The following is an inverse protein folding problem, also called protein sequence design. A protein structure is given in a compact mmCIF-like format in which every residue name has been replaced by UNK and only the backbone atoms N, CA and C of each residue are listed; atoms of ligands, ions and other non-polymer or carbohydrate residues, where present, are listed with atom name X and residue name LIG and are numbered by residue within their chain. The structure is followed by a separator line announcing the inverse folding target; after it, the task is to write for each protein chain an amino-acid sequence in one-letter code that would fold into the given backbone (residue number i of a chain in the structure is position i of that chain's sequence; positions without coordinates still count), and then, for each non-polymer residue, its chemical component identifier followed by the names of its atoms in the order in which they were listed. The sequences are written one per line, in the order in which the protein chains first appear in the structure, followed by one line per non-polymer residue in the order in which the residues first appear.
data_IF_939478012274
#
_entry.id   IF_939478012274
#
_cell.length_a   1.000
_cell.length_b   1.000
_cell.length_c   1.000
_cell.angle_alpha   90.00
_cell.angle_beta   90.00
_cell.angle_gamma   90.00
#
_symmetry.space_group_name_H-M   'P 1'
#
loop_
_entity.id
_entity.type
_entity.pdbx_description
1 polymer ?
#
# COMPACT_ATOMS: atom_id res chain seq x y z
N UNK A 1 49.01 26.17 -14.41
CA UNK A 1 49.13 24.91 -14.87
C UNK A 1 48.08 23.78 -14.72
N UNK A 2 46.85 23.68 -15.21
CA UNK A 2 46.12 22.76 -14.84
C UNK A 2 46.67 21.54 -15.23
N UNK A 3 46.80 20.14 -14.17
CA UNK A 3 46.97 18.98 -14.16
C UNK A 3 46.06 18.65 -15.31
N UNK A 4 46.10 17.89 -16.29
CA UNK A 4 45.07 17.12 -16.91
C UNK A 4 44.53 16.14 -16.44
N UNK A 5 43.58 16.42 -15.07
CA UNK A 5 43.45 15.10 -14.57
C UNK A 5 42.81 14.04 -15.69
N UNK A 6 43.59 13.15 -15.76
CA UNK A 6 42.89 11.84 -16.55
C UNK A 6 41.67 11.12 -15.99
N UNK A 7 40.59 11.14 -16.00
CA UNK A 7 39.77 10.59 -15.65
C UNK A 7 39.48 9.24 -16.20
N UNK A 8 38.92 8.28 -14.88
CA UNK A 8 38.94 6.94 -15.66
C UNK A 8 37.11 6.65 -15.71
N UNK A 9 36.85 6.12 -16.78
CA UNK A 9 35.45 6.06 -17.33
C UNK A 9 34.62 5.57 -15.57
N UNK A 10 33.82 5.70 -15.47
CA UNK A 10 32.76 4.74 -14.44
C UNK A 10 32.17 3.46 -15.07
N UNK A 11 32.33 2.45 -14.01
CA UNK A 11 32.01 0.92 -14.66
C UNK A 11 31.01 1.02 -13.43
N UNK A 12 29.72 0.56 -13.95
CA UNK A 12 28.06 0.58 -13.13
C UNK A 12 28.02 -1.32 -12.93
N UNK A 13 27.84 -1.41 -11.84
CA UNK A 13 28.12 -2.77 -11.73
C UNK A 13 27.07 -4.01 -11.82
N UNK A 14 26.51 -5.24 -12.53
CA UNK A 14 25.28 -5.43 -12.93
C UNK A 14 24.53 -5.99 -11.26
N UNK A 15 23.19 -5.16 -11.54
CA UNK A 15 22.51 -5.09 -10.43
C UNK A 15 21.92 -6.69 -10.24
N UNK A 16 21.47 -7.65 -11.05
CA UNK A 16 20.48 -8.57 -10.98
C UNK A 16 21.14 -9.40 -10.04
N UNK A 17 22.25 -9.96 -9.48
CA UNK A 17 22.61 -10.61 -8.08
C UNK A 17 22.26 -10.31 -7.05
N UNK A 18 21.92 -8.27 -6.94
CA UNK A 18 22.11 -8.04 -5.77
C UNK A 18 20.86 -7.32 -5.58
N UNK A 19 19.88 -7.81 -6.47
CA UNK A 19 17.95 -7.47 -5.83
C UNK A 19 17.28 -8.61 -5.44
N UNK A 20 18.30 -10.06 -5.18
CA UNK A 20 17.85 -11.16 -4.60
C UNK A 20 16.18 -11.27 -5.05
N UNK A 21 15.80 -11.43 -3.56
CA UNK A 21 13.86 -12.21 -3.59
C UNK A 21 13.20 -10.78 -4.45
N UNK A 22 13.19 -9.66 -4.70
CA UNK A 22 12.36 -8.57 -5.63
C UNK A 22 11.84 -8.85 -7.54
N UNK A 23 13.05 -9.84 -7.62
CA UNK A 23 13.06 -10.37 -8.77
C UNK A 23 12.38 -11.91 -9.08
N UNK A 24 12.76 -12.45 -8.03
CA UNK A 24 12.56 -14.02 -7.63
C UNK A 24 11.91 -14.07 -6.19
N UNK A 25 10.41 -13.75 -6.59
CA UNK A 25 9.91 -14.12 -5.25
C UNK A 25 9.72 -15.75 -4.55
N UNK A 26 9.84 -15.71 -3.26
CA UNK A 26 9.85 -16.81 -2.79
C UNK A 26 8.74 -17.07 -1.57
N UNK A 27 7.24 -16.99 -2.26
CA UNK A 27 6.43 -16.57 -1.31
C UNK A 27 5.77 -17.96 -1.29
N UNK A 28 5.63 -18.84 0.04
CA UNK A 28 4.89 -19.93 0.65
C UNK A 28 3.26 -20.07 0.57
N UNK A 29 2.55 -19.10 0.60
CA UNK A 29 1.40 -18.34 0.90
C UNK A 29 0.65 -17.37 -0.24
N UNK A 30 -0.38 -17.08 -0.48
CA UNK A 30 -1.11 -16.36 -1.23
C UNK A 30 -0.65 -14.67 -0.40
N UNK A 31 -0.95 -13.78 -0.57
CA UNK A 31 -1.04 -12.77 0.11
C UNK A 31 -2.20 -11.82 -0.03
N UNK A 32 -2.50 -11.39 1.17
CA UNK A 32 -4.07 -10.47 1.29
C UNK A 32 -4.22 -9.87 0.29
N UNK A 33 -3.43 -8.80 -0.33
CA UNK A 33 -3.02 -8.11 -1.23
C UNK A 33 -2.12 -8.23 -2.56
N UNK A 34 -2.62 -9.03 -4.14
CA UNK A 34 -1.51 -8.87 -4.84
C UNK A 34 -0.67 -7.52 -5.20
N UNK A 35 0.51 -7.66 -5.04
CA UNK A 35 1.28 -6.74 -5.25
C UNK A 35 2.48 -6.92 -6.27
N UNK A 36 1.87 -8.14 -6.78
CA UNK A 36 3.51 -8.81 -7.82
C UNK A 36 3.72 -7.88 -8.69
N UNK A 37 2.92 -7.10 -9.33
CA UNK A 37 2.91 -6.46 -10.90
C UNK A 37 3.46 -5.23 -10.17
N UNK A 38 3.42 -4.76 -9.14
CA UNK A 38 4.22 -3.42 -8.34
C UNK A 38 5.68 -3.71 -8.27
N UNK A 39 6.01 -5.12 -7.52
CA UNK A 39 6.85 -5.11 -7.17
C UNK A 39 8.04 -5.87 -8.51
N UNK A 40 7.09 -6.21 -9.79
CA UNK A 40 7.75 -6.59 -11.17
C UNK A 40 8.06 -5.55 -11.53
N UNK A 41 7.37 -4.08 -11.36
CA UNK A 41 7.32 -3.25 -11.85
C UNK A 41 8.61 -2.34 -11.36
N UNK A 42 9.04 -2.17 -10.32
CA UNK A 42 9.64 -1.90 -9.34
C UNK A 42 11.32 -2.44 -10.18
N UNK A 43 11.20 -3.80 -9.47
CA UNK A 43 12.34 -4.38 -10.18
C UNK A 43 12.79 -4.75 -11.83
N UNK A 44 11.93 -4.04 -12.66
CA UNK A 44 11.77 -3.94 -14.28
C UNK A 44 12.68 -2.53 -14.16
N UNK A 45 11.90 -1.47 -13.58
CA UNK A 45 12.62 -0.25 -13.28
C UNK A 45 14.10 -0.16 -12.79
N UNK A 46 14.44 -1.02 -11.61
CA UNK A 46 15.68 -0.83 -11.08
C UNK A 46 16.98 -1.19 -12.23
N UNK A 47 16.75 -2.35 -12.94
CA UNK A 47 17.39 -3.19 -13.76
C UNK A 47 17.81 -2.33 -15.05
N UNK A 48 16.38 -1.20 -15.38
CA UNK A 48 16.66 -0.81 -16.21
C UNK A 48 17.66 0.54 -16.06
N UNK A 49 17.34 1.62 -14.80
CA UNK A 49 18.37 2.41 -14.03
C UNK A 49 19.83 1.64 -14.44
N UNK A 50 20.19 0.78 -14.00
CA UNK A 50 21.02 -0.38 -13.75
C UNK A 50 21.70 -0.30 -15.29
N UNK A 51 21.00 -0.58 -16.25
CA UNK A 51 21.10 -0.82 -17.65
C UNK A 51 21.56 0.44 -18.58
N UNK A 52 20.82 1.33 -18.03
CA UNK A 52 21.03 2.96 -18.91
C UNK A 52 22.37 3.28 -18.29
N UNK A 53 22.33 2.87 -16.80
CA UNK A 53 23.98 3.53 -16.21
C UNK A 53 25.22 2.95 -17.06
N UNK A 54 24.92 1.98 -17.48
CA UNK A 54 25.82 0.83 -17.87
C UNK A 54 26.05 1.85 -19.19
N UNK A 55 25.33 0.97 -20.35
CA UNK A 55 25.09 2.46 -21.46
C UNK A 55 25.88 3.77 -21.54
N UNK A 56 25.77 4.37 -20.92
CA UNK A 56 26.21 5.37 -20.35
C UNK A 56 27.79 6.00 -19.85
N UNK A 57 28.14 4.90 -19.16
CA UNK A 57 29.22 4.34 -18.79
C UNK A 57 30.08 3.62 -20.10
N UNK A 58 29.53 3.16 -21.00
CA UNK A 58 30.07 2.61 -21.66
C UNK A 58 30.72 3.82 -23.00
N UNK A 59 29.65 4.98 -23.22
CA UNK A 59 29.57 6.05 -23.97
C UNK A 59 31.10 6.86 -23.28
N UNK A 60 31.12 6.65 -22.14
CA UNK A 60 32.00 7.76 -21.38
C UNK A 60 33.58 6.97 -21.91
N UNK A 61 32.98 5.66 -21.96
CA UNK A 61 34.86 5.15 -22.40
C UNK A 61 35.05 5.30 -23.25
N UNK A 62 34.14 5.79 -24.38
CA UNK A 62 34.53 5.94 -25.69
C UNK A 62 34.83 7.45 -26.27
N UNK A 63 35.10 8.55 -25.04
CA UNK A 63 35.21 9.34 -24.80
C UNK A 63 34.52 10.76 -24.88
N UNK A 64 33.07 10.27 -25.07
CA UNK A 64 32.20 11.08 -25.00
C UNK A 64 31.94 11.82 -23.57
N UNK A 65 31.75 12.82 -23.17
CA UNK A 65 31.09 13.26 -21.57
C UNK A 65 30.73 13.51 -20.71
N UNK A 66 30.26 11.97 -20.58
CA UNK A 66 28.34 11.22 -20.28
C UNK A 66 28.86 10.79 -18.53
N UNK A 67 29.80 11.68 -18.41
CA UNK A 67 30.19 11.17 -16.67
C UNK A 67 28.96 11.84 -15.21
N UNK A 68 28.49 12.81 -15.98
CA UNK A 68 27.50 12.91 -14.92
C UNK A 68 25.95 12.33 -15.15
N UNK A 69 25.93 11.67 -16.33
CA UNK A 69 24.15 11.12 -16.75
C UNK A 69 24.53 9.70 -16.29
N UNK A 70 25.51 9.46 -16.33
CA UNK A 70 26.32 7.78 -15.47
C UNK A 70 25.71 7.98 -13.74
N UNK A 71 25.76 9.57 -12.97
CA UNK A 71 25.35 9.56 -11.69
C UNK A 71 24.23 10.07 -11.69
N UNK A 72 23.47 11.01 -12.80
CA UNK A 72 22.23 11.37 -12.73
C UNK A 72 21.57 9.36 -12.58
N UNK A 73 21.65 9.29 -13.75
CA UNK A 73 20.50 7.88 -13.90
C UNK A 73 20.84 6.69 -12.76
N UNK A 74 22.06 6.65 -11.85
CA UNK A 74 22.66 5.33 -10.96
C UNK A 74 22.60 6.35 -9.56
N UNK A 75 21.57 7.46 -9.47
CA UNK A 75 21.58 8.51 -8.50
C UNK A 75 20.73 8.31 -7.66
N UNK A 76 20.63 8.97 -6.52
CA UNK A 76 19.66 9.00 -5.45
C UNK A 76 18.27 9.36 -5.70
N UNK A 77 18.09 10.38 -6.79
CA UNK A 77 16.90 11.03 -7.06
C UNK A 77 16.10 9.76 -7.97
N UNK A 78 16.88 9.23 -8.99
CA UNK A 78 16.63 8.33 -9.82
C UNK A 78 15.75 6.88 -9.15
N UNK A 79 16.51 6.38 -8.23
CA UNK A 79 16.12 4.98 -7.11
C UNK A 79 14.79 5.53 -6.41
N UNK A 80 15.18 6.83 -5.37
CA UNK A 80 13.72 7.27 -4.71
C UNK A 80 12.73 7.15 -5.14
N UNK A 81 12.39 7.87 -6.41
CA UNK A 81 11.67 8.30 -7.49
C UNK A 81 10.64 7.11 -7.73
N UNK A 82 11.43 5.84 -8.43
CA UNK A 82 11.16 4.52 -8.59
C UNK A 82 10.71 3.69 -7.25
N UNK A 83 11.26 3.89 -6.13
CA UNK A 83 10.78 3.53 -4.52
C UNK A 83 9.79 3.98 -4.08
N UNK A 84 9.29 5.70 -4.30
CA UNK A 84 8.19 6.62 -3.78
C UNK A 84 7.01 6.12 -4.63
N UNK A 85 7.02 5.80 -6.01
CA UNK A 85 6.04 5.30 -6.84
C UNK A 85 5.74 3.81 -6.29
N UNK A 86 6.22 2.84 -6.40
CA UNK A 86 6.14 1.70 -5.72
C UNK A 86 5.20 1.92 -4.51
N UNK A 87 5.28 2.40 -3.22
CA UNK A 87 4.93 2.77 -2.43
C UNK A 87 3.70 3.37 -2.30
N UNK A 88 3.37 4.72 -2.95
CA UNK A 88 2.60 5.23 -3.44
C UNK A 88 0.91 4.40 -4.16
N UNK A 89 1.78 3.64 -5.47
CA UNK A 89 0.35 2.60 -5.95
C UNK A 89 0.41 1.54 -4.93
N UNK A 90 1.20 1.03 -3.83
CA UNK A 90 0.97 -0.28 -3.22
C UNK A 90 0.00 0.15 -1.93
N UNK A 91 0.34 1.66 -1.44
CA UNK A 91 -1.00 2.09 -0.42
C UNK A 91 -2.05 2.45 -1.15
N UNK A 92 -2.17 2.96 -1.99
CA UNK A 92 -3.48 3.13 -3.03
C UNK A 92 -4.03 1.50 -2.67
N UNK A 93 -3.58 0.51 -3.28
CA UNK A 93 -4.02 -0.83 -3.57
C UNK A 93 -4.59 -1.30 -2.42
N UNK A 94 -3.98 -1.17 -0.81
CA UNK A 94 -4.09 -1.85 0.19
C UNK A 94 -5.20 -0.96 0.49
N UNK A 95 -5.37 0.13 0.40
CA UNK A 95 -6.64 1.22 0.94
C UNK A 95 -8.08 0.80 -0.08
N UNK A 96 -7.87 0.66 -1.07
CA UNK A 96 -8.89 -0.08 -1.73
C UNK A 96 -9.36 -1.14 -1.57
N UNK A 97 -8.56 -2.46 -1.12
CA UNK A 97 -8.68 -3.40 -0.43
C UNK A 97 -9.05 -3.63 0.75
N UNK A 98 -8.43 -2.60 1.37
CA UNK A 98 -9.60 -2.19 2.84
C UNK A 98 -11.04 -1.62 2.74
N UNK A 99 -11.14 -0.59 2.37
CA UNK A 99 -12.63 -0.38 1.41
C UNK A 99 -13.34 -1.59 1.26
N UNK A 100 -12.63 -2.25 0.36
CA UNK A 100 -13.98 -3.25 -0.51
C UNK A 100 -13.95 -4.96 0.62
N UNK A 101 -13.25 -4.48 1.92
CA UNK A 101 -13.33 -5.90 2.80
C UNK A 101 -14.31 -5.23 3.83
N UNK A 102 -14.47 -3.96 4.00
CA UNK A 102 -15.32 -2.94 5.33
C UNK A 102 -16.92 -3.16 4.51
N UNK A 103 -17.06 -2.68 2.75
CA UNK A 103 -18.49 -3.17 2.11
C UNK A 103 -18.85 -4.23 2.11
N UNK A 104 -18.19 -5.61 1.78
CA UNK A 104 -18.14 -7.00 2.06
C UNK A 104 -18.58 -7.27 3.10
N UNK A 105 -18.08 -7.12 4.41
CA UNK A 105 -18.49 -7.32 5.32
C UNK A 105 -19.81 -6.19 6.05
N UNK A 106 -19.90 -5.20 5.83
CA UNK A 106 -21.34 -4.80 5.86
C UNK A 106 -22.22 -4.66 5.09
N UNK A 107 -22.16 -5.83 3.61
CA UNK A 107 -23.08 -5.74 2.65
C UNK A 107 -23.89 -7.32 3.75
N UNK A 108 -22.73 -7.85 4.16
CA UNK A 108 -23.31 -9.27 4.90
C UNK A 108 -24.12 -8.93 5.77
N UNK A 109 -23.91 -7.96 7.01
CA UNK A 109 -25.01 -7.89 7.73
C UNK A 109 -26.27 -6.71 7.58
N UNK A 110 -26.32 -6.58 6.09
CA UNK A 110 -27.49 -5.57 5.47
C UNK A 110 -27.46 -3.80 6.15
N UNK A 111 -25.86 -3.29 6.08
CA UNK A 111 -26.36 -2.07 6.81
C UNK A 111 -26.59 -1.06 5.87
N UNK A 112 -26.98 -0.37 6.80
CA UNK A 112 -27.36 1.06 5.75
C UNK A 112 -26.64 1.88 4.87
N UNK A 113 -26.55 1.87 3.76
CA UNK A 113 -25.90 2.81 3.21
C UNK A 113 -24.99 4.21 3.82
N UNK A 114 -25.88 4.87 4.67
CA UNK A 114 -25.54 5.87 5.18
C UNK A 114 -24.61 5.62 6.18
N UNK A 115 -24.28 4.26 7.17
CA UNK A 115 -23.38 4.02 8.25
C UNK A 115 -22.55 3.28 7.43
N UNK A 116 -22.75 3.21 6.21
CA UNK A 116 -20.89 2.34 5.53
C UNK A 116 -20.55 3.73 5.26
N UNK A 117 -21.03 4.72 4.68
CA UNK A 117 -20.36 5.86 4.64
C UNK A 117 -19.31 6.21 6.04
N UNK A 118 -19.44 5.85 6.97
CA UNK A 118 -18.84 6.65 8.11
C UNK A 118 -17.62 5.69 8.43
N UNK A 119 -17.85 5.03 8.04
CA UNK A 119 -16.71 3.27 8.32
C UNK A 119 -15.29 3.45 6.95
N UNK A 120 -15.71 4.06 5.83
CA UNK A 120 -14.94 3.89 5.13
C UNK A 120 -13.76 4.56 5.14
N UNK A 121 -12.80 4.41 4.51
CA UNK A 121 -11.47 5.37 4.57
C UNK A 121 -11.63 6.39 4.15
N UNK A 122 -11.07 7.66 5.16
CA UNK A 122 -10.26 8.77 4.97
C UNK A 122 -9.50 9.28 3.78
N UNK A 123 -9.69 10.25 3.42
CA UNK A 123 -8.32 10.48 3.00
C UNK A 123 -7.25 10.84 3.71
N UNK A 124 -7.45 10.94 5.18
CA UNK A 124 -6.37 11.13 6.19
C UNK A 124 -5.63 9.79 6.64
N UNK A 125 -6.63 8.42 6.44
CA UNK A 125 -6.37 7.48 6.97
C UNK A 125 -5.56 6.72 5.26
N UNK A 126 -5.92 6.93 4.34
CA UNK A 126 -5.66 5.93 2.85
C UNK A 126 -3.70 6.89 3.19
N UNK A 127 -3.72 8.41 3.05
CA UNK A 127 -2.52 8.74 3.30
C UNK A 127 -1.56 8.23 4.85
N UNK A 128 -2.28 7.76 5.69
CA UNK A 128 -1.50 7.28 6.71
C UNK A 128 -1.23 5.73 6.40
N UNK A 129 -1.73 5.40 5.88
CA UNK A 129 -1.30 3.72 5.13
C UNK A 129 -0.14 3.76 4.37
N UNK A 130 -0.07 4.79 2.96
CA UNK A 130 1.02 4.82 2.53
C UNK A 130 1.99 5.53 3.24
N UNK A 131 2.17 6.28 4.25
CA UNK A 131 3.29 6.59 4.75
C UNK A 131 3.69 5.40 5.86
N UNK A 132 3.12 4.43 6.56
CA UNK A 132 2.96 3.37 6.80
C UNK A 132 3.92 2.58 6.21
N UNK A 133 3.49 1.88 5.25
CA UNK A 133 3.88 1.29 4.01
C UNK A 133 5.58 1.61 3.40
N UNK A 134 5.68 2.67 4.01
CA UNK A 134 7.13 3.54 3.57
C UNK A 134 8.25 3.69 4.42
N UNK A 135 7.39 3.45 5.70
CA UNK A 135 8.46 3.83 6.89
C UNK A 135 9.31 2.72 7.10
N UNK A 136 8.92 1.10 6.35
CA UNK A 136 10.01 0.05 5.91
C UNK A 136 11.30 0.00 5.14
N UNK A 137 11.42 1.60 4.44
CA UNK A 137 12.05 2.34 3.66
C UNK A 137 13.59 2.73 4.06
N UNK A 138 13.67 3.10 5.69
CA UNK A 138 14.54 3.86 6.15
C UNK A 138 16.01 3.23 5.88
N UNK A 139 15.79 2.12 5.79
CA UNK A 139 17.48 1.84 5.60
C UNK A 139 17.86 1.98 3.88
N UNK A 140 17.06 1.55 3.54
CA UNK A 140 17.10 2.31 1.72
C UNK A 140 17.40 3.49 1.67
N UNK A 141 16.68 4.19 2.23
CA UNK A 141 17.39 5.63 2.08
C UNK A 141 18.38 5.80 2.95
N UNK A 142 18.86 5.78 3.96
CA UNK A 142 20.02 5.90 4.25
C UNK A 142 21.24 4.89 2.96
N UNK A 143 20.77 4.16 2.42
CA UNK A 143 21.80 3.50 1.78
C UNK A 143 22.27 4.79 0.28
N UNK A 144 20.80 4.87 0.12
CA UNK A 144 20.93 6.09 -1.19
C UNK A 144 21.66 8.06 -0.51
N UNK A 145 21.90 8.23 0.82
CA UNK A 145 22.71 8.97 1.21
C UNK A 145 23.66 8.89 0.97
N UNK A 146 24.09 7.52 1.26
CA UNK A 146 25.58 6.86 0.97
C UNK A 146 26.13 7.29 -0.17
N UNK A 147 25.48 6.44 -1.23
CA UNK A 147 25.90 6.52 -2.44
C UNK A 147 25.91 7.63 -3.14
N UNK A 148 24.66 8.88 -2.68
CA UNK A 148 25.21 10.23 -3.28
C UNK A 148 26.48 10.79 -2.65
N UNK A 149 26.59 10.40 -1.53
CA UNK A 149 28.11 11.03 -1.07
C UNK A 149 29.56 10.39 -2.11
N UNK A 150 28.92 8.83 -2.08
CA UNK A 150 29.85 8.37 -2.91
C UNK A 150 29.92 9.10 -4.35
N UNK A 151 28.87 9.19 -4.88
CA UNK A 151 28.79 9.63 -6.18
C UNK A 151 29.39 11.27 -6.33
N UNK A 152 29.64 12.06 -5.10
CA UNK A 152 30.03 13.06 -5.29
C UNK A 152 31.42 13.01 -5.20
N UNK A 153 32.12 12.59 -4.33
CA UNK A 153 33.53 11.75 -4.48
C UNK A 153 34.18 11.11 -5.84
N UNK A 154 33.11 10.54 -6.78
CA UNK A 154 33.66 10.00 -7.53
C UNK A 154 33.66 10.81 -8.57
N UNK A 155 32.55 11.74 -8.85
CA UNK A 155 33.00 12.42 -9.65
C UNK A 155 33.66 13.55 -10.53
N UNK A 156 34.78 14.01 -9.13
CA UNK A 156 35.75 13.83 -9.98
C UNK A 156 37.44 13.41 -9.69
N UNK A 157 36.80 11.82 -8.90
CA UNK A 157 37.90 10.92 -9.15
C UNK A 157 38.84 10.88 -10.17
N UNK A 158 39.87 11.00 -10.18
CA UNK A 158 41.21 10.63 -10.92
C UNK A 158 41.06 9.02 -11.24
N UNK A 159 42.47 8.62 -12.32
CA UNK A 159 42.72 7.33 -11.88
C UNK A 159 43.07 6.55 -10.98
N UNK A 160 44.14 7.81 -9.97
CA UNK A 160 45.28 7.48 -8.97
C UNK A 160 44.15 6.75 -7.73
N UNK A 161 42.46 7.60 -7.81
CA UNK A 161 41.84 7.53 -7.05
C UNK A 161 40.75 6.22 -6.80
N UNK A 162 41.50 4.68 -6.75
CA UNK A 162 40.39 3.68 -7.30
C UNK A 162 39.85 3.51 -6.28
N UNK A 163 40.31 3.83 -4.95
CA UNK A 163 38.98 3.71 -3.89
C UNK A 163 37.88 4.21 -4.01
N UNK A 164 37.81 5.27 -4.40
CA UNK A 164 36.35 6.29 -4.98
C UNK A 164 35.18 5.54 -5.97
N UNK A 165 36.21 4.95 -6.54
CA UNK A 165 35.37 3.95 -7.57
C UNK A 165 34.94 2.87 -7.19
N UNK A 166 35.76 2.31 -6.71
CA UNK A 166 35.16 0.67 -5.86
C UNK A 166 34.19 0.98 -5.03
N UNK A 167 34.37 2.21 -3.69
CA UNK A 167 33.46 2.89 -2.84
C UNK A 167 31.99 3.22 -3.44
N UNK A 168 32.10 3.68 -4.50
CA UNK A 168 30.61 4.10 -5.59
C UNK A 168 30.14 2.93 -5.61
N UNK A 169 30.63 1.73 -6.79
CA UNK A 169 30.45 0.67 -7.02
C UNK A 169 29.54 -0.19 -5.95
N UNK A 170 30.13 -0.46 -4.84
CA UNK A 170 29.30 -0.79 -3.63
C UNK A 170 28.60 -0.58 -2.76
N UNK A 171 28.69 0.94 -2.86
CA UNK A 171 27.38 1.94 -2.95
C UNK A 171 26.21 1.63 -3.52
N UNK A 172 26.30 1.02 -4.90
CA UNK A 172 25.37 1.10 -5.74
C UNK A 172 24.82 -0.63 -5.71
N UNK A 173 25.53 -1.55 -5.46
CA UNK A 173 25.16 -3.16 -5.18
C UNK A 173 24.51 -2.57 -3.32
N UNK A 174 25.13 -1.68 -2.65
CA UNK A 174 24.31 -1.77 -1.07
C UNK A 174 22.84 -1.38 -1.38
N UNK A 175 22.67 -0.45 -2.51
CA UNK A 175 21.33 0.53 -2.60
C UNK A 175 20.40 -0.79 -3.19
N UNK A 176 20.95 -1.54 -4.22
CA UNK A 176 20.21 -2.79 -4.56
C UNK A 176 19.95 -4.21 -2.89
N UNK A 177 20.39 -4.14 -2.58
CA UNK A 177 20.15 -5.15 -1.19
C UNK A 177 19.35 -4.16 -0.51
N UNK A 178 19.16 -3.16 -0.30
CA UNK A 178 18.47 -2.19 0.56
C UNK A 178 16.63 -2.26 0.19
N UNK A 179 16.45 -1.80 -1.41
CA UNK A 179 15.61 -2.02 -1.65
C UNK A 179 14.87 -3.73 -1.67
N UNK A 180 15.78 -4.30 -1.58
CA UNK A 180 14.96 -5.89 -1.65
C UNK A 180 14.47 -6.02 0.13
N UNK A 181 15.50 -4.91 1.02
CA UNK A 181 15.15 -5.32 2.06
C UNK A 181 13.89 -4.32 2.73
N UNK A 182 13.68 -3.06 1.90
CA UNK A 182 12.78 -2.20 1.95
C UNK A 182 11.29 -3.20 1.27
N UNK A 183 11.37 -3.54 0.45
CA UNK A 183 10.43 -4.24 -0.46
C UNK A 183 9.68 -5.35 0.54
N UNK A 184 10.29 -6.23 1.60
CA UNK A 184 9.83 -7.20 1.61
C UNK A 184 9.27 -6.56 3.43
N UNK A 185 9.94 -5.58 4.11
CA UNK A 185 9.00 -4.84 5.06
C UNK A 185 8.30 -4.08 4.41
N UNK A 186 8.13 -3.49 3.38
CA UNK A 186 6.57 -3.09 2.91
C UNK A 186 5.65 -4.24 2.78
N UNK A 187 5.92 -5.93 2.59
CA UNK A 187 5.25 -6.72 2.53
C UNK A 187 4.41 -7.07 3.85
N UNK A 188 5.63 -6.82 4.66
CA UNK A 188 4.98 -7.27 6.56
C UNK A 188 4.12 -6.15 6.58
N UNK A 189 4.41 -5.01 6.80
CA UNK A 189 3.42 -3.62 6.89
C UNK A 189 2.26 -3.74 6.34
N UNK A 190 2.20 -4.37 5.19
CA UNK A 190 0.67 -4.69 4.68
C UNK A 190 0.21 -5.45 5.61
N UNK A 191 0.60 -7.09 6.31
CA UNK A 191 -0.17 -7.85 6.68
C UNK A 191 -0.50 -7.12 8.59
N UNK A 192 0.60 -6.28 9.03
CA UNK A 192 0.59 -5.52 9.43
C UNK A 192 -0.65 -4.28 10.02
N UNK A 193 -0.87 -3.80 8.76
CA UNK A 193 -2.08 -2.73 8.52
C UNK A 193 -3.48 -3.46 8.05
N UNK A 194 -3.51 -4.84 7.81
CA UNK A 194 -4.62 -6.02 7.29
C UNK A 194 -4.77 -5.94 9.15
N UNK A 195 -3.94 -6.58 10.45
CA UNK A 195 -4.12 -6.79 11.76
C UNK A 195 -5.04 -5.40 12.27
N UNK A 196 -4.34 -4.72 11.98
CA UNK A 196 -4.90 -3.31 12.71
C UNK A 196 -6.15 -2.47 12.33
N UNK A 197 -6.66 -3.15 11.05
CA UNK A 197 -7.73 -3.16 11.15
C UNK A 197 -9.04 -3.96 11.07
N UNK A 198 -8.56 -5.28 11.50
CA UNK A 198 -9.54 -6.39 11.80
C UNK A 198 -10.41 -6.10 13.05
N UNK A 199 -10.41 -5.57 13.96
CA UNK A 199 -11.25 -4.87 14.92
C UNK A 199 -12.26 -4.24 14.46
N UNK A 200 -11.98 -3.29 13.49
CA UNK A 200 -13.23 -2.65 13.33
C UNK A 200 -14.31 -3.26 12.16
N UNK A 201 -13.13 -4.70 11.57
CA UNK A 201 -14.18 -5.20 10.75
C UNK A 201 -15.41 -5.68 10.85
N UNK A 202 -14.25 -6.56 12.65
CA UNK A 202 -15.11 -7.45 13.40
C UNK A 202 -16.51 -6.67 13.88
N UNK A 203 -16.42 -5.40 14.39
CA UNK A 203 -17.27 -4.20 14.88
C UNK A 203 -18.28 -4.12 13.92
N UNK A 204 -18.17 -3.81 12.70
CA UNK A 204 -18.71 -3.93 11.60
C UNK A 204 -19.70 -5.25 11.54
N UNK A 205 -19.13 -6.28 11.43
CA UNK A 205 -19.79 -7.65 10.71
C UNK A 205 -20.22 -8.16 11.88
N UNK A 206 -20.10 -7.74 13.45
CA UNK A 206 -21.14 -7.81 14.94
C UNK A 206 -22.60 -7.04 14.82
N UNK A 207 -22.62 -5.67 13.97
CA UNK A 207 -23.53 -5.16 13.62
C UNK A 207 -25.17 -5.87 13.41
N UNK A 208 -26.10 -5.49 14.40
CA UNK A 208 -27.09 -5.90 14.15
C UNK A 208 -28.55 -4.81 14.07
N UNK A 209 -29.40 -5.23 13.30
CA UNK A 209 -30.66 -3.51 12.99
C UNK A 209 -31.42 -3.68 14.24
N UNK A 210 -31.36 -2.45 14.96
CA UNK A 210 -32.54 -2.61 16.24
C UNK A 210 -34.11 -2.83 15.58
N UNK A 211 -34.16 -3.65 16.31
CA UNK A 211 -35.52 -4.15 16.06
C UNK A 211 -36.57 -3.81 16.67
N UNK A 212 -36.00 -2.62 17.33
CA UNK A 212 -36.98 -2.01 18.53
C UNK A 212 -38.24 -1.24 17.22
N UNK A 213 -38.00 -0.81 16.61
CA UNK A 213 -39.20 0.03 15.75
C UNK A 213 -40.16 -1.01 15.11
N UNK A 214 -39.49 -2.03 14.53
CA UNK A 214 -40.54 -3.46 14.57
C UNK A 214 -41.87 -3.68 16.10
N UNK A 215 -40.87 -3.96 17.17
CA UNK A 215 -41.35 -4.24 18.34
C UNK A 215 -42.82 -3.58 18.59
N UNK A 216 -41.96 -1.99 18.81
CA UNK A 216 -43.01 -0.99 18.93
C UNK A 216 -44.24 -0.79 18.02
N UNK A 217 -43.94 -1.29 16.72
CA UNK A 217 -45.45 -1.28 15.71
C UNK A 217 -46.21 -2.79 16.25
N UNK A 218 -45.44 -3.64 16.27
CA UNK A 218 -45.84 -5.28 16.23
C UNK A 218 -46.96 -5.62 17.38
N UNK A 219 -46.40 -4.83 18.31
CA UNK A 219 -46.93 -5.25 19.79
C UNK A 219 -48.65 -4.71 20.30
N UNK A 220 -48.69 -2.86 19.79
CA UNK A 220 -50.29 -2.83 19.87
C UNK A 220 -50.64 -3.18 18.50
N UNK A 221 -50.30 -3.30 17.32
CA UNK A 221 -51.02 -3.92 16.26
C UNK A 221 -51.54 -5.51 16.46
N UNK A 222 -50.47 -6.08 17.27
CA UNK A 222 -50.98 -7.91 17.53
C UNK A 222 -51.84 -7.86 19.02
N UNK A 223 -52.01 -6.58 20.21
CA UNK A 223 -52.89 -6.58 21.24
C UNK A 223 -54.27 -6.00 20.57
N UNK A 224 -54.19 -5.44 19.35
CA UNK A 224 -55.51 -5.15 19.00
C UNK A 224 -55.97 -5.98 17.80
N UNK A 225 -55.68 -6.79 16.87
CA UNK A 225 -55.54 -8.06 16.54
C UNK A 225 -56.32 -8.78 18.03
N UNK A 226 -55.54 -9.04 18.54
CA UNK A 226 -56.13 -9.93 19.49
C UNK A 226 -57.95 -9.58 20.40
N UNK A 227 -57.60 -8.61 20.90
CA UNK A 227 -58.72 -7.42 21.32
C UNK A 227 -60.26 -7.85 19.98
N UNK A 228 -59.66 -7.45 18.87
CA UNK A 228 -60.60 -7.87 17.79
C UNK A 228 -61.28 -8.78 17.62
N UNK A 229 -60.21 -10.16 17.64
CA UNK A 229 -60.74 -11.53 17.67
C UNK A 229 -61.27 -12.00 18.80
N UNK A 230 -61.21 -11.56 20.02
CA UNK A 230 -61.91 -12.26 21.08
C UNK A 230 -63.73 -11.06 21.48
N UNK A 231 -63.70 -10.33 20.41
CA UNK A 231 -65.17 -9.35 20.67
C UNK A 231 -65.90 -10.19 19.20
N UNK A 232 -64.81 -10.43 18.06
CA UNK A 232 -65.86 -11.49 17.32
C UNK A 232 -66.30 -12.75 17.54
N UNK A 233 -64.96 -13.37 18.70
CA UNK A 233 -65.87 -14.88 19.25
C UNK A 233 -66.74 -14.69 20.52
N UNK A 234 -67.01 -13.55 20.83
CA UNK A 234 -68.07 -13.87 21.90
C UNK A 234 -67.14 -13.43 23.35
N UNK A 235 -66.10 -13.48 23.57
CA UNK A 235 -65.30 -13.36 24.43
C UNK A 235 -64.74 -12.46 25.43
N UNK A 236 -65.15 -11.18 24.68
CA UNK A 236 -65.63 -10.05 25.46
C UNK A 236 -66.87 -9.10 25.11
N UNK A 237 -67.28 -7.83 25.45
CA UNK A 237 -68.59 -7.34 24.90
C UNK A 237 -67.68 -6.02 23.81
N UNK A 238 -68.70 -6.22 22.79
CA UNK A 238 -68.58 -5.25 21.64
C UNK A 238 -68.67 -3.45 22.10
N UNK A 239 -67.85 -2.52 22.23
CA UNK A 239 -67.76 -1.33 22.60
C UNK A 239 -68.94 -0.94 21.62
N UNK A 240 -69.96 -0.24 22.19
CA UNK A 240 -70.77 0.28 21.78
C UNK A 240 -70.94 0.91 20.40
N UNK A 241 -70.04 1.96 20.53
CA UNK A 241 -69.99 2.63 18.75
C UNK A 241 -69.87 1.36 17.71
N UNK A 242 -69.37 -0.10 17.75
CA UNK A 242 -69.06 -1.11 16.95
C UNK A 242 -70.41 -1.64 17.03
N UNK A 243 -71.08 -1.88 17.91
CA UNK A 243 -71.78 -2.48 18.27
C UNK A 243 -73.60 -2.29 17.16
N UNK A 244 -73.70 -0.59 17.31
CA UNK A 244 -74.21 -0.12 16.41
C UNK A 244 -73.85 -0.03 15.10
N UNK A 245 -73.02 -0.72 14.60
CA UNK A 245 -72.77 -0.79 13.35
C UNK A 245 -73.08 -1.99 12.66
N UNK A 246 -72.65 -2.82 13.58
CA UNK A 246 -72.29 -4.00 13.45
C UNK A 246 -74.09 -4.51 12.92
N UNK A 247 -75.21 -4.35 13.92
CA UNK A 247 -76.08 -4.86 14.11
C UNK A 247 -76.34 -6.01 15.34
N UNK A 248 -75.96 -5.61 16.39
CA UNK A 248 -75.89 -6.58 17.18
C UNK A 248 -76.51 -5.76 18.67
#
# INVERSE_FOLDING_TARGET
MNAMKLLMPLRVPELAPSLGRIIVPRRLLDPWVPLDDIREELATRALELGGEGRAAAAREAEGQADRARVLELTGRRAWSAAWDHAVRRAGTRVAEALDAEIARSAQEVRMPRRRLRRHLLTSAEKRAIVARLGTGGGTFVAALDELEAAATRVADASVLEKDAHAAWQDALRTVARRLETAWLALEAEVEEERNRWNPEIAAIAAWRPSLWPVIVFWIPFAALLVWLGLIVGGYAPAPAWLAQRLGF
#
